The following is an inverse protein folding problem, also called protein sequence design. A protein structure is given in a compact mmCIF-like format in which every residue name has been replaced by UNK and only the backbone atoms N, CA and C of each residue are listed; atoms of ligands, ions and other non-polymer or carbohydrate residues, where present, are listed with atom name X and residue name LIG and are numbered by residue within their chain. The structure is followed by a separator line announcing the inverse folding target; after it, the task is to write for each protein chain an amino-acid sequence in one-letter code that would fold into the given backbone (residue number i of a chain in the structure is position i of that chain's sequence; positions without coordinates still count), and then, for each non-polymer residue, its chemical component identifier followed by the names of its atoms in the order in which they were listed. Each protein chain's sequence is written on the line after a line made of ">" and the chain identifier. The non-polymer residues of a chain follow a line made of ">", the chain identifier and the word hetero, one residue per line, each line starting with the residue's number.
data_IF_907486518985
#
_entry.id   IF_907486518985
#
_cell.length_a   1.000
_cell.length_b   1.000
_cell.length_c   1.000
_cell.angle_alpha   90.00
_cell.angle_beta   90.00
_cell.angle_gamma   90.00
#
_symmetry.space_group_name_H-M   'P 1'
#
loop_
_entity.id
_entity.type
_entity.pdbx_description
1 polymer ?
#
# COMPACT_ATOMS: atom_id res chain seq x y z
N UNK A 1 40.94 -22.15 22.85
CA UNK A 1 39.44 -21.23 23.31
C UNK A 1 39.50 -19.64 22.49
N UNK A 2 40.84 -19.32 21.65
CA UNK A 2 40.38 -18.10 20.69
C UNK A 2 39.91 -17.96 19.64
N UNK A 3 39.93 -19.44 19.00
CA UNK A 3 39.35 -19.37 17.38
C UNK A 3 38.06 -20.46 17.43
N UNK A 4 37.55 -20.69 18.61
CA UNK A 4 35.50 -20.54 18.30
C UNK A 4 34.97 -19.29 18.74
N UNK A 5 35.32 -17.89 19.27
CA UNK A 5 34.89 -17.07 19.63
C UNK A 5 35.00 -16.17 18.34
N UNK A 6 35.78 -16.54 17.35
CA UNK A 6 35.58 -15.58 15.71
C UNK A 6 34.76 -16.37 14.79
N UNK A 7 34.34 -17.81 15.21
CA UNK A 7 33.69 -18.34 14.47
C UNK A 7 31.84 -18.12 14.58
N UNK A 8 31.90 -17.84 15.93
CA UNK A 8 30.51 -17.41 16.71
C UNK A 8 30.45 -16.27 16.17
N UNK A 9 31.33 -14.85 16.08
CA UNK A 9 30.72 -13.66 15.52
C UNK A 9 30.69 -13.20 14.10
N UNK A 10 31.37 -14.13 13.19
CA UNK A 10 30.62 -14.45 11.62
C UNK A 10 29.76 -14.93 11.26
N UNK A 11 29.11 -15.78 12.30
CA UNK A 11 27.50 -16.40 11.61
C UNK A 11 26.68 -15.35 12.38
N UNK A 12 26.66 -14.33 13.69
CA UNK A 12 25.74 -13.48 13.53
C UNK A 12 26.02 -12.54 12.87
N UNK A 13 26.93 -12.00 12.17
CA UNK A 13 27.00 -10.86 11.33
C UNK A 13 26.71 -11.30 9.34
N UNK A 14 26.29 -12.85 9.26
CA UNK A 14 25.58 -12.99 8.08
C UNK A 14 23.97 -13.37 8.94
N UNK A 15 23.67 -12.93 10.12
CA UNK A 15 21.77 -13.55 10.52
C UNK A 15 22.18 -11.83 10.62
N UNK A 16 22.18 -10.88 10.09
CA UNK A 16 21.64 -9.31 9.70
C UNK A 16 20.23 -9.40 9.75
N UNK A 17 19.47 -8.35 10.24
CA UNK A 17 17.85 -8.97 10.00
C UNK A 17 17.68 -8.77 8.66
N UNK A 18 17.07 -10.31 8.03
CA UNK A 18 16.42 -9.94 6.40
C UNK A 18 14.83 -8.98 7.48
N UNK A 19 15.01 -7.89 7.18
CA UNK A 19 13.46 -7.21 6.83
C UNK A 19 12.68 -7.76 6.59
N UNK A 20 11.71 -8.75 7.06
CA UNK A 20 10.75 -9.37 6.28
C UNK A 20 10.22 -8.10 5.21
N UNK A 21 10.34 -8.83 4.34
CA UNK A 21 9.45 -7.96 3.17
C UNK A 21 8.35 -7.20 4.05
N UNK A 22 8.03 -6.33 4.15
CA UNK A 22 6.60 -5.82 4.82
C UNK A 22 5.72 -5.43 3.46
N UNK A 23 4.80 -6.55 3.28
CA UNK A 23 4.03 -6.53 1.68
C UNK A 23 2.64 -5.70 2.04
N UNK A 24 3.09 -4.22 2.21
CA UNK A 24 1.86 -3.50 1.37
C UNK A 24 0.70 -4.73 1.04
N UNK A 25 -0.53 -3.82 1.44
CA UNK A 25 -1.63 -5.04 0.89
C UNK A 25 -1.54 -6.01 0.88
N UNK A 26 -1.21 -6.99 1.33
CA UNK A 26 -0.59 -8.47 1.19
C UNK A 26 -1.22 -8.98 -0.52
N UNK A 27 -0.64 -9.69 -1.30
CA UNK A 27 -1.00 -9.94 -2.48
C UNK A 27 -2.44 -10.10 -2.86
N UNK A 28 -3.30 -10.89 -2.30
CA UNK A 28 -4.67 -11.46 -2.19
C UNK A 28 -5.15 -9.44 -2.07
N UNK A 29 -4.91 -8.50 -1.38
CA UNK A 29 -5.76 -7.33 -1.55
C UNK A 29 -5.60 -6.69 -2.46
N UNK A 30 -4.42 -6.35 -3.03
CA UNK A 30 -4.34 -5.78 -3.97
C UNK A 30 -5.04 -6.00 -4.95
N UNK A 31 -5.01 -7.51 -5.28
CA UNK A 31 -5.55 -8.23 -6.55
C UNK A 31 -7.20 -8.07 -6.09
N UNK A 32 -7.89 -8.31 -5.12
CA UNK A 32 -9.17 -7.89 -5.10
C UNK A 32 -9.37 -6.65 -5.38
N UNK A 33 -8.77 -5.68 -4.94
CA UNK A 33 -9.12 -4.30 -5.15
C UNK A 33 -8.89 -3.80 -6.41
N UNK A 34 -7.97 -4.11 -7.07
CA UNK A 34 -7.33 -4.00 -8.48
C UNK A 34 -8.61 -4.29 -9.47
N UNK A 35 -9.09 -5.73 -8.77
CA UNK A 35 -10.19 -6.50 -9.80
C UNK A 35 -12.02 -5.67 -9.54
N UNK A 36 -12.09 -5.64 -8.12
CA UNK A 36 -13.13 -4.17 -8.16
C UNK A 36 -13.12 -3.20 -8.98
N UNK A 37 -12.13 -2.41 -9.10
CA UNK A 37 -11.64 -1.18 -9.35
C UNK A 37 -12.81 -1.20 -10.76
N UNK A 38 -11.53 -2.63 -11.60
CA UNK A 38 -11.95 -2.34 -13.35
C UNK A 38 -13.64 -2.31 -13.14
N UNK A 39 -14.61 -3.36 -12.32
CA UNK A 39 -15.78 -3.62 -12.48
C UNK A 39 -16.72 -1.94 -12.32
N UNK A 40 -15.76 -1.18 -11.34
CA UNK A 40 -16.83 0.18 -11.58
C UNK A 40 -16.18 1.57 -12.25
N UNK A 41 -15.36 0.89 -13.43
CA UNK A 41 -14.83 2.04 -14.72
C UNK A 41 -15.89 2.39 -15.12
N UNK A 42 -15.79 3.73 -15.83
CA UNK A 42 -17.02 4.11 -16.77
C UNK A 42 -16.97 2.89 -18.28
N UNK A 43 -17.94 2.75 -18.69
CA UNK A 43 -18.67 1.71 -19.90
C UNK A 43 -17.79 2.42 -20.87
N UNK A 44 -17.31 3.55 -20.96
CA UNK A 44 -16.07 4.00 -22.15
C UNK A 44 -15.03 3.28 -21.95
N UNK A 45 -14.33 2.64 -20.87
CA UNK A 45 -13.11 2.27 -20.55
C UNK A 45 -13.31 1.16 -20.28
N UNK A 46 -14.29 0.19 -19.81
CA UNK A 46 -14.40 -1.36 -19.36
C UNK A 46 -14.02 -2.01 -20.40
N UNK A 47 -14.34 -1.72 -21.52
CA UNK A 47 -14.36 -3.25 -22.79
C UNK A 47 -12.51 -3.48 -22.93
N UNK A 48 -11.75 -1.97 -22.49
CA UNK A 48 -10.23 -2.59 -22.80
C UNK A 48 -9.40 -3.26 -21.45
N UNK A 49 -10.38 -2.67 -20.32
CA UNK A 49 -9.95 -3.23 -19.26
C UNK A 49 -10.46 -4.35 -18.31
N UNK A 50 -11.68 -4.95 -19.03
CA UNK A 50 -12.07 -6.41 -18.81
C UNK A 50 -11.10 -7.31 -19.70
N UNK A 51 -10.84 -7.06 -20.90
CA UNK A 51 -10.16 -7.69 -22.02
C UNK A 51 -9.05 -7.71 -21.02
N UNK A 52 -8.28 -6.97 -20.46
CA UNK A 52 -6.81 -7.00 -19.79
C UNK A 52 -6.48 -7.46 -18.30
N UNK A 53 -8.14 -8.00 -17.70
CA UNK A 53 -8.19 -7.76 -16.58
C UNK A 53 -7.24 -9.06 -15.48
N UNK A 54 -6.77 -10.42 -16.18
CA UNK A 54 -6.02 -11.24 -15.66
C UNK A 54 -4.60 -10.80 -15.92
N UNK A 55 -4.32 -9.82 -16.71
CA UNK A 55 -2.35 -8.97 -16.35
C UNK A 55 -2.88 -7.80 -15.87
N UNK A 56 -3.72 -6.88 -15.46
CA UNK A 56 -3.61 -5.85 -14.63
C UNK A 56 -3.91 -6.34 -12.72
N UNK A 57 -4.51 -7.64 -13.22
CA UNK A 57 -4.72 -8.54 -11.67
C UNK A 57 -3.38 -8.69 -11.15
N UNK A 58 -2.72 -9.63 -12.12
CA UNK A 58 -1.16 -10.36 -11.95
C UNK A 58 -0.36 -9.10 -12.09
N UNK A 59 -0.02 -8.08 -12.14
CA UNK A 59 0.88 -6.64 -12.28
C UNK A 59 0.48 -5.92 -11.17
N UNK A 60 -0.63 -6.20 -10.38
CA UNK A 60 -0.96 -4.77 -9.24
C UNK A 60 0.03 -5.26 -7.98
N UNK A 61 0.74 -6.87 -8.26
CA UNK A 61 2.00 -7.12 -6.78
C UNK A 61 3.13 -6.29 -7.75
N UNK A 62 3.35 -6.11 -8.93
CA UNK A 62 4.64 -6.13 -9.66
C UNK A 62 5.09 -5.11 -8.76
N UNK A 63 4.87 -4.42 -8.38
CA UNK A 63 5.73 -2.94 -7.58
C UNK A 63 6.63 -3.60 -6.20
N UNK A 64 5.94 -4.28 -5.64
CA UNK A 64 5.72 -5.41 -4.32
C UNK A 64 6.94 -6.13 -4.58
N UNK A 65 6.72 -6.83 -5.56
CA UNK A 65 7.77 -8.11 -6.34
C UNK A 65 8.96 -6.76 -6.76
N UNK A 66 9.09 -5.94 -7.24
CA UNK A 66 10.63 -5.52 -8.01
C UNK A 66 11.29 -4.75 -6.46
N UNK A 67 10.94 -4.50 -5.38
CA UNK A 67 11.63 -4.09 -4.29
C UNK A 67 12.71 -5.04 -4.19
N UNK A 68 13.03 -6.31 -4.27
CA UNK A 68 14.40 -7.18 -4.43
C UNK A 68 14.78 -6.76 -5.31
N UNK A 69 15.21 -6.22 -6.63
CA UNK A 69 15.81 -5.50 -8.12
C UNK A 69 15.88 -4.14 -7.67
N UNK A 70 14.93 -2.96 -7.27
CA UNK A 70 14.81 -1.56 -7.39
C UNK A 70 15.21 -1.31 -5.85
N UNK A 71 16.30 -1.00 -5.20
CA UNK A 71 16.05 -0.50 -4.07
C UNK A 71 15.66 1.05 -4.13
N UNK A 72 15.06 1.95 -5.27
CA UNK A 72 14.35 3.08 -4.57
C UNK A 72 13.05 2.82 -4.80
N UNK A 73 12.66 1.46 -4.81
CA UNK A 73 10.93 1.35 -5.04
C UNK A 73 10.26 1.00 -3.67
N UNK A 74 11.27 0.50 -2.87
CA UNK A 74 10.89 0.30 -1.39
C UNK A 74 9.95 1.65 -0.86
N UNK A 75 10.68 2.84 -0.99
CA UNK A 75 10.14 4.04 -0.55
C UNK A 75 9.04 4.44 -1.25
N UNK A 76 8.59 4.15 -2.37
CA UNK A 76 6.93 4.34 -3.26
C UNK A 76 6.05 3.99 -2.82
N UNK A 77 6.41 2.94 -1.83
CA UNK A 77 4.96 2.58 -0.98
C UNK A 77 4.33 2.79 0.11
N UNK A 78 5.50 3.93 0.86
CA UNK A 78 5.12 4.69 2.06
C UNK A 78 5.17 6.35 1.81
N UNK A 79 4.83 7.11 3.11
CA UNK A 79 5.25 8.04 3.85
C UNK A 79 5.10 7.97 5.32
N UNK A 80 6.07 8.11 5.83
CA UNK A 80 5.71 8.01 7.31
C UNK A 80 5.51 9.40 7.91
N UNK A 81 4.65 10.00 7.84
CA UNK A 81 3.94 11.49 8.11
C UNK A 81 4.67 11.84 9.46
N UNK A 82 4.37 10.55 10.45
CA UNK A 82 4.73 11.14 11.88
C UNK A 82 6.77 11.77 12.16
N UNK A 83 7.35 11.31 11.08
CA UNK A 83 8.76 11.76 11.09
C UNK A 83 8.69 13.08 11.03
N UNK A 84 7.93 13.63 10.47
CA UNK A 84 8.04 15.28 9.65
C UNK A 84 7.30 16.35 10.94
N UNK A 85 6.60 15.63 11.33
CA UNK A 85 6.29 16.43 13.08
C UNK A 85 5.30 15.43 13.69
N UNK A 86 5.47 15.25 14.57
CA UNK A 86 4.36 14.73 15.93
C UNK A 86 3.29 15.36 16.06
N UNK A 87 2.89 16.88 15.80
CA UNK A 87 1.55 17.16 16.20
C UNK A 87 0.75 17.76 14.85
N UNK A 88 1.44 17.90 13.72
CA UNK A 88 0.91 18.07 12.93
C UNK A 88 1.54 18.16 11.67
N UNK A 89 1.64 16.74 11.06
CA UNK A 89 2.43 16.68 10.09
C UNK A 89 2.47 16.98 8.62
N UNK A 90 0.60 17.31 8.44
CA UNK A 90 -0.06 17.27 7.16
C UNK A 90 -0.03 19.06 7.20
N UNK A 91 0.51 20.15 7.86
CA UNK A 91 1.10 21.07 7.68
C UNK A 91 2.55 21.53 7.59
N UNK A 92 2.98 20.65 7.75
CA UNK A 92 4.84 20.50 7.37
C UNK A 92 5.30 20.05 6.63
N UNK A 93 4.56 19.35 5.95
CA UNK A 93 5.15 18.44 4.77
C UNK A 93 4.30 19.49 3.49
N UNK A 94 5.13 19.80 2.43
CA UNK A 94 4.17 20.34 1.15
C UNK A 94 3.81 19.46 0.15
N UNK A 95 3.17 19.83 -0.29
CA UNK A 95 2.12 18.67 -1.18
C UNK A 95 3.36 18.53 -2.75
N UNK A 96 3.66 19.88 -3.04
CA UNK A 96 4.58 19.29 -4.02
C UNK A 96 5.59 19.05 -3.85
N UNK A 97 6.41 18.08 -4.59
CA UNK A 97 7.79 17.14 -4.59
C UNK A 97 8.95 18.27 -4.19
N UNK A 98 9.04 19.41 -5.29
CA UNK A 98 10.08 20.41 -5.03
C UNK A 98 10.21 21.06 -3.94
N UNK A 99 9.08 21.72 -3.57
CA UNK A 99 9.08 22.11 -2.09
C UNK A 99 9.33 21.59 -0.69
N UNK A 100 8.72 19.91 -0.74
CA UNK A 100 9.41 19.14 -0.19
C UNK A 100 10.23 18.55 -0.15
N UNK A 101 11.25 18.63 -1.33
CA UNK A 101 12.60 18.47 -1.27
C UNK A 101 13.32 19.67 -1.14
N UNK A 102 13.32 20.94 -1.12
CA UNK A 102 13.69 21.76 -1.00
C UNK A 102 13.66 21.64 0.81
N UNK A 103 12.88 21.44 1.07
CA UNK A 103 12.70 21.71 2.66
C UNK A 103 13.58 20.37 3.53
N UNK A 104 13.10 19.21 2.84
CA UNK A 104 13.54 18.29 3.29
C UNK A 104 15.19 17.31 2.94
N UNK A 105 15.51 18.01 1.74
CA UNK A 105 16.43 16.90 0.91
C UNK A 105 15.31 15.61 0.32
N UNK A 106 16.04 15.24 -1.07
CA UNK A 106 15.85 14.13 -1.62
C UNK A 106 15.57 12.99 -0.60
N UNK A 107 17.12 12.89 0.21
CA UNK A 107 17.60 11.78 0.72
C UNK A 107 16.86 11.49 2.04
N UNK A 108 16.00 12.47 2.68
CA UNK A 108 15.04 12.44 3.98
C UNK A 108 13.78 11.97 3.07
N UNK A 109 13.22 12.62 1.63
CA UNK A 109 11.80 11.85 1.29
C UNK A 109 12.21 10.60 0.60
N UNK A 110 13.33 10.04 0.39
CA UNK A 110 13.43 8.73 -0.11
C UNK A 110 13.90 7.80 1.79
N UNK A 111 13.84 8.16 2.70
CA UNK A 111 13.97 7.35 3.17
C UNK A 111 13.02 7.04 3.97
N UNK A 112 11.99 8.11 4.20
CA UNK A 112 10.74 8.23 5.32
C UNK A 112 9.30 8.56 3.89
N UNK A 113 9.81 7.95 2.85
CA UNK A 113 8.63 7.48 1.89
C UNK A 113 8.53 8.69 0.79
N UNK A 114 7.81 8.37 -0.02
CA UNK A 114 7.33 9.29 -1.56
C UNK A 114 6.19 9.09 -2.17
N UNK A 115 5.12 7.74 -1.60
CA UNK A 115 3.92 7.25 -2.08
C UNK A 115 3.22 8.28 -2.45
N UNK A 116 3.19 10.04 -1.95
CA UNK A 116 2.03 10.34 -2.97
C UNK A 116 2.57 11.06 -4.47
N UNK A 117 3.82 11.22 -4.35
CA UNK A 117 4.61 11.66 -5.98
C UNK A 117 4.80 10.75 -6.40
N UNK A 118 4.58 9.47 -5.53
CA UNK A 118 4.85 8.15 -7.15
C UNK A 118 3.26 7.77 -7.61
N UNK A 119 2.25 7.93 -6.90
CA UNK A 119 0.85 8.07 -7.38
C UNK A 119 0.98 9.09 -8.94
N UNK A 120 1.04 10.07 -8.17
CA UNK A 120 0.83 11.40 -9.30
C UNK A 120 2.02 11.05 -10.60
N UNK A 121 3.23 10.94 -10.19
CA UNK A 121 4.26 10.57 -11.65
C UNK A 121 3.45 9.18 -12.66
N UNK A 122 2.74 8.44 -11.35
CA UNK A 122 2.77 7.18 -11.96
C UNK A 122 1.41 8.01 -13.34
N UNK A 123 0.28 8.03 -12.46
CA UNK A 123 -0.60 8.53 -13.53
C UNK A 123 -0.37 9.52 -13.95
N UNK A 124 0.78 10.26 -14.43
CA UNK A 124 1.43 11.14 -15.79
C UNK A 124 1.47 10.35 -16.52
N UNK A 125 2.31 8.95 -16.36
CA UNK A 125 3.35 8.07 -17.09
C UNK A 125 2.02 7.06 -17.65
N UNK A 126 0.57 7.02 -17.10
CA UNK A 126 -0.51 6.56 -17.39
C UNK A 126 -0.98 7.75 -18.72
N UNK A 127 -1.11 8.45 -18.50
CA UNK A 127 -1.84 9.23 -19.24
C UNK A 127 -0.58 9.64 -20.26
N UNK A 128 0.60 9.77 -20.76
CA UNK A 128 1.27 9.77 -21.74
C UNK A 128 1.16 8.31 -22.24
N UNK A 129 1.17 6.96 -21.76
CA UNK A 129 0.67 5.77 -22.30
C UNK A 129 -0.55 5.85 -23.15
N UNK A 130 -1.55 6.67 -22.58
CA UNK A 130 -2.68 6.43 -23.63
C UNK A 130 -2.52 7.88 -24.43
N UNK A 131 -1.94 8.65 -24.54
CA UNK A 131 -2.02 9.46 -25.69
C UNK A 131 -0.64 8.81 -27.00
N UNK A 132 -0.13 8.15 -26.58
CA UNK A 132 0.69 7.68 -27.33
C UNK A 132 0.12 6.03 -27.97
N UNK A 133 -1.29 5.63 -27.35
CA UNK A 133 -1.57 4.34 -27.47
C UNK A 133 -0.71 3.18 -27.27
N UNK A 134 0.21 3.27 -26.33
CA UNK A 134 0.75 2.03 -26.18
C UNK A 134 0.34 1.05 -24.82
N UNK A 135 -0.11 0.21 -25.67
CA UNK A 135 -1.00 -0.66 -24.80
C UNK A 135 -0.68 -1.78 -23.48
N UNK A 136 0.93 -1.77 -23.62
CA UNK A 136 1.57 -2.31 -22.54
C UNK A 136 1.65 -1.53 -21.47
N UNK A 137 2.53 -0.28 -22.34
CA UNK A 137 2.37 0.72 -20.76
C UNK A 137 1.24 0.86 -20.21
N UNK A 138 -0.12 1.14 -20.63
CA UNK A 138 -1.35 1.48 -20.66
C UNK A 138 -1.27 0.10 -19.15
N UNK A 139 -1.37 -1.07 -19.68
CA UNK A 139 -1.50 -1.58 -18.75
C UNK A 139 -0.69 -1.85 -17.41
N UNK A 140 0.55 -2.16 -17.96
CA UNK A 140 1.31 -1.60 -16.16
C UNK A 140 1.23 -0.41 -15.90
N UNK A 141 0.73 0.60 -16.37
CA UNK A 141 0.86 1.89 -15.33
C UNK A 141 -0.06 1.85 -14.82
N UNK A 142 -1.66 1.28 -15.10
CA UNK A 142 -3.14 1.49 -14.74
C UNK A 142 -2.59 -0.10 -13.40
N UNK A 143 -1.92 -0.73 -13.63
CA UNK A 143 -1.82 -1.93 -12.91
C UNK A 143 -0.72 -1.21 -11.57
N UNK A 144 0.34 -0.61 -11.71
CA UNK A 144 1.10 0.14 -10.80
C UNK A 144 0.66 1.23 -10.40
N UNK A 145 -0.57 2.05 -10.81
CA UNK A 145 -0.95 3.29 -10.50
C UNK A 145 -1.84 2.36 -9.24
N UNK A 146 -2.78 1.31 -9.58
CA UNK A 146 -3.84 1.18 -8.46
C UNK A 146 -3.46 0.33 -7.50
N UNK A 147 -1.98 -0.25 -7.11
CA UNK A 147 -1.13 -0.74 -6.13
C UNK A 147 -0.55 0.46 -5.51
N UNK A 148 -0.42 1.79 -5.89
CA UNK A 148 0.61 2.61 -5.18
C UNK A 148 -1.58 3.94 -4.91
N UNK A 149 -2.36 3.80 -5.34
CA UNK A 149 -3.57 3.86 -4.73
C UNK A 149 -3.48 3.29 -3.41
N UNK A 150 -3.71 2.39 -3.80
CA UNK A 150 -3.97 0.68 -2.93
C UNK A 150 -3.55 0.99 -1.47
N UNK A 151 -1.98 1.35 -1.64
CA UNK A 151 -1.23 1.51 -0.13
C UNK A 151 -1.38 2.55 0.29
N UNK A 152 -1.54 3.85 -0.76
CA UNK A 152 -2.14 4.92 0.32
C UNK A 152 -3.37 4.99 1.39
N UNK A 153 -4.21 3.66 1.00
CA UNK A 153 -5.47 3.43 1.73
C UNK A 153 -4.91 2.82 3.20
N UNK A 154 -3.73 1.93 2.96
CA UNK A 154 -3.45 1.43 4.25
C UNK A 154 -3.02 2.61 5.30
N UNK A 155 -3.41 2.66 6.94
CA UNK A 155 -3.06 3.61 7.94
C UNK A 155 -1.33 3.02 7.94
N UNK A 156 -1.13 2.05 8.30
CA UNK A 156 -0.08 1.32 8.66
C UNK A 156 1.30 2.01 7.67
N UNK A 157 1.23 2.29 6.27
CA UNK A 157 2.10 2.80 5.05
C UNK A 157 2.19 4.56 5.99
N UNK A 158 1.22 4.83 6.60
CA UNK A 158 1.53 6.26 7.54
C UNK A 158 2.57 6.59 8.65
N UNK A 159 3.18 5.74 9.04
CA UNK A 159 3.57 5.84 10.41
C UNK A 159 5.06 5.18 9.96
N UNK A 160 6.18 5.36 11.13
CA UNK A 160 6.96 4.88 11.73
C UNK A 160 6.86 3.35 12.44
N UNK A 161 5.78 3.66 12.99
CA UNK A 161 5.31 2.18 13.72
C UNK A 161 4.65 1.34 12.90
N UNK A 162 5.04 1.65 11.59
CA UNK A 162 4.11 0.75 10.49
C UNK A 162 4.11 -0.81 10.71
N UNK A 163 5.12 -1.72 11.94
CA UNK A 163 4.74 -2.70 12.19
C UNK A 163 4.64 -3.18 13.49
N UNK A 164 4.04 -1.99 14.60
CA UNK A 164 3.78 -2.19 15.41
C UNK A 164 5.14 -2.04 16.21
N UNK A 165 6.72 -1.88 15.97
CA UNK A 165 7.46 -2.35 16.71
C UNK A 165 7.49 -1.46 17.57
N UNK A 166 7.56 0.31 17.99
CA UNK A 166 7.08 1.05 18.47
C UNK A 166 6.07 0.97 20.13
N UNK A 167 5.52 0.07 20.01
CA UNK A 167 4.21 -0.37 20.39
C UNK A 167 4.07 -1.19 20.80
N UNK A 168 5.39 -2.70 20.65
CA UNK A 168 5.12 -3.96 21.13
C UNK A 168 3.75 -4.57 20.71
N UNK A 169 3.62 -3.76 19.19
CA UNK A 169 2.47 -5.00 18.44
C UNK A 169 3.04 -5.45 16.80
N UNK A 170 4.45 -5.92 17.04
CA UNK A 170 5.29 -6.33 16.06
C UNK A 170 3.95 -7.60 15.33
N UNK A 171 3.90 -7.82 13.93
CA UNK A 171 3.53 -8.24 13.33
C UNK A 171 1.77 -7.47 12.40
N UNK A 172 1.56 -6.80 13.23
CA UNK A 172 0.80 -5.81 13.06
C UNK A 172 0.39 -5.89 11.82
N UNK A 173 1.41 -5.39 10.80
CA UNK A 173 1.60 -5.07 9.38
C UNK A 173 1.03 -6.45 8.76
N UNK A 174 1.55 -7.62 8.79
CA UNK A 174 1.03 -8.97 7.62
C UNK A 174 -0.15 -9.08 8.88
N UNK A 175 -1.05 -9.09 9.87
CA UNK A 175 -2.24 -9.20 10.33
C UNK A 175 -3.02 -8.31 9.39
N UNK A 176 -2.77 -7.00 9.15
CA UNK A 176 -3.92 -5.98 8.72
C UNK A 176 -3.64 -6.35 6.93
N UNK A 177 -2.10 -6.76 6.29
CA UNK A 177 -2.33 -6.70 5.09
C UNK A 177 -2.95 -7.91 4.63
N UNK A 178 -2.58 -8.98 5.04
CA UNK A 178 -2.84 -10.31 4.81
C UNK A 178 -4.03 -11.22 5.59
N UNK A 179 -4.34 -11.23 6.97
CA UNK A 179 -4.82 -12.09 7.63
C UNK A 179 -6.43 -11.64 7.75
N UNK A 180 -6.73 -10.73 7.96
CA UNK A 180 -7.81 -10.00 8.00
C UNK A 180 -8.29 -9.75 7.04
N UNK A 181 -7.86 -9.13 5.43
CA UNK A 181 -8.26 -9.12 4.36
C UNK A 181 -8.85 -10.83 3.58
N UNK A 182 -7.96 -11.72 3.70
CA UNK A 182 -7.90 -13.00 3.27
C UNK A 182 -9.20 -13.66 4.48
N UNK A 183 -9.05 -14.14 5.32
CA UNK A 183 -10.04 -14.20 6.31
C UNK A 183 -11.30 -13.71 5.91
N UNK A 184 -11.98 -12.34 5.99
CA UNK A 184 -13.13 -11.71 6.18
C UNK A 184 -13.69 -10.92 4.63
N UNK A 185 -13.04 -11.47 3.85
CA UNK A 185 -13.17 -10.85 2.22
C UNK A 185 -14.92 -11.40 1.81
N UNK A 186 -15.23 -12.09 2.48
CA UNK A 186 -16.60 -13.09 1.93
C UNK A 186 -17.51 -11.75 2.72
N UNK A 187 -17.17 -11.43 3.72
CA UNK A 187 -18.06 -10.44 4.75
C UNK A 187 -18.05 -9.01 4.15
N UNK A 188 -17.20 -8.42 3.50
CA UNK A 188 -17.30 -7.14 2.66
C UNK A 188 -18.10 -6.73 1.45
N UNK A 189 -18.97 -5.67 1.61
CA UNK A 189 -19.13 -5.43 0.78
C UNK A 189 -18.22 -4.92 -0.08
N UNK A 190 -17.85 -5.45 -1.36
CA UNK A 190 -16.91 -4.73 -2.65
C UNK A 190 -17.51 -4.11 -3.55
N UNK A 191 -18.43 -2.62 -3.39
CA UNK A 191 -19.07 -2.44 -4.33
C UNK A 191 -18.58 -0.55 -4.06
N UNK A 192 -18.34 0.24 -5.22
CA UNK A 192 -17.52 1.71 -5.14
C UNK A 192 -19.22 2.30 -5.46
N UNK A 193 -18.74 3.64 -5.29
CA UNK A 193 -19.10 4.75 -5.98
C UNK A 193 -19.35 5.08 -7.38
N UNK A 194 -19.94 5.56 -8.06
CA UNK A 194 -19.52 5.87 -9.75
C UNK A 194 -17.76 6.70 -9.59
N UNK A 195 -17.16 6.27 -10.82
CA UNK A 195 -15.88 7.42 -10.81
C UNK A 195 -16.62 8.80 -11.44
N UNK A 196 -15.34 9.63 -10.54
CA UNK A 196 -15.56 11.25 -10.66
C UNK A 196 -14.33 11.06 -11.27
N UNK A 197 -13.94 12.53 -12.28
CA UNK A 197 -13.10 12.99 -12.51
C UNK A 197 -12.52 14.05 -10.94
N UNK A 198 -11.19 13.68 -10.83
CA UNK A 198 -10.55 14.53 -9.78
C UNK A 198 -10.19 15.97 -10.31
N UNK A 199 -10.15 16.89 -9.89
CA UNK A 199 -10.17 18.32 -10.43
C UNK A 199 -8.54 18.50 -10.06
N UNK A 200 -8.06 18.05 -9.06
CA UNK A 200 -6.65 18.36 -8.88
C UNK A 200 -6.48 16.75 -7.97
N UNK A 201 -5.53 15.94 -9.04
CA UNK A 201 -5.33 14.44 -8.48
C UNK A 201 -4.21 14.35 -7.09
N UNK A 202 -3.34 15.29 -6.81
CA UNK A 202 -2.25 15.73 -5.69
C UNK A 202 -3.08 15.86 -4.63
N UNK A 203 -4.48 17.03 -4.65
CA UNK A 203 -4.95 16.97 -3.33
C UNK A 203 -5.68 16.08 -2.84
N UNK A 204 -6.35 15.19 -3.46
CA UNK A 204 -6.92 14.34 -3.28
C UNK A 204 -6.22 12.84 -2.86
N UNK A 205 -5.01 12.49 -3.48
CA UNK A 205 -3.97 11.62 -2.83
C UNK A 205 -3.38 11.90 -1.45
N UNK A 206 -3.45 13.64 -1.36
CA UNK A 206 -2.99 13.82 0.34
C UNK A 206 -3.85 14.05 1.28
N UNK A 207 -5.37 13.69 1.05
CA UNK A 207 -6.45 13.75 1.36
C UNK A 207 -6.62 12.42 1.76
N UNK A 208 -6.46 11.32 1.15
CA UNK A 208 -6.33 9.85 1.40
C UNK A 208 -5.43 9.22 2.46
N UNK A 209 -4.11 9.66 2.19
CA UNK A 209 -2.84 9.77 2.98
C UNK A 209 -3.42 10.49 4.28
N UNK A 210 -3.62 11.40 4.33
CA UNK A 210 -4.51 12.11 5.68
C UNK A 210 -5.36 11.05 6.47
N UNK A 211 -6.74 11.02 6.15
CA UNK A 211 -7.56 10.13 6.04
C UNK A 211 -6.91 9.29 6.74
N UNK A 212 -6.20 8.32 5.83
CA UNK A 212 -5.20 6.98 6.67
C UNK A 212 -4.45 6.72 7.74
N UNK A 213 -3.75 8.05 7.79
CA UNK A 213 -3.32 8.12 9.17
C UNK A 213 -4.14 8.75 10.11
N UNK A 214 -5.25 9.39 10.32
CA UNK A 214 -6.10 9.53 10.92
C UNK A 214 -6.76 7.99 11.20
N UNK A 215 -6.27 6.72 10.94
CA UNK A 215 -7.25 5.85 11.32
C UNK A 215 -5.73 4.90 12.14
N UNK A 216 -4.72 5.26 12.34
CA UNK A 216 -3.65 5.16 13.14
C UNK A 216 -4.42 4.72 14.86
N UNK A 217 -4.60 5.44 15.01
CA UNK A 217 -5.25 5.09 16.49
C UNK A 217 -6.08 3.78 16.65
N UNK A 218 -7.28 3.93 16.23
CA UNK A 218 -7.71 3.02 16.36
C UNK A 218 -7.52 1.44 15.70
N UNK A 219 -6.86 1.85 14.52
CA UNK A 219 -5.54 -0.04 13.96
C UNK A 219 -5.08 -0.62 14.89
N UNK A 220 -4.39 0.61 16.00
CA UNK A 220 -3.33 0.41 17.36
C UNK A 220 -4.86 -0.58 18.11
N UNK A 221 -5.22 0.28 18.47
CA UNK A 221 -6.40 0.23 19.84
C UNK A 221 -7.16 -1.11 19.20
N UNK A 222 -7.65 -1.43 17.62
CA UNK A 222 -8.06 -2.83 17.70
C UNK A 222 -7.53 -4.03 18.05
N UNK A 223 -6.33 -4.06 17.35
CA UNK A 223 -5.24 -5.14 17.61
C UNK A 223 -4.96 -5.36 19.50
N UNK A 224 -5.07 -4.48 20.20
CA UNK A 224 -4.31 -4.22 21.26
C UNK A 224 -5.57 -5.04 22.22
N UNK A 225 -6.78 -4.81 21.30
CA UNK A 225 -8.51 -5.41 22.13
C UNK A 225 -8.13 -6.90 21.76
N UNK A 226 -8.10 -7.16 20.26
CA UNK A 226 -8.09 -8.30 19.48
C UNK A 226 -7.00 -9.43 20.16
N UNK A 227 -5.67 -8.65 20.81
CA UNK A 227 -4.77 -9.33 21.37
C UNK A 227 -5.31 -10.21 22.74
N UNK A 228 -5.90 -9.56 23.30
CA UNK A 228 -6.43 -9.90 24.84
C UNK A 228 -6.71 -11.40 24.64
N UNK A 229 -6.41 -12.45 26.02
CA UNK A 229 -6.57 -13.32 25.45
C UNK A 229 -5.55 -14.13 24.70
N UNK A 230 -4.72 -13.79 23.81
CA UNK A 230 -3.97 -14.62 23.50
C UNK A 230 -2.58 -15.00 24.24
N UNK A 231 -2.27 -15.85 24.31
CA UNK A 231 -0.38 -15.99 24.80
C UNK A 231 0.35 -15.94 23.53
N UNK A 232 1.79 -15.62 23.48
CA UNK A 232 1.89 -15.06 22.65
C UNK A 232 2.51 -16.54 21.37
N UNK A 233 2.70 -17.43 21.97
CA UNK A 233 2.53 -18.90 21.07
C UNK A 233 1.11 -19.07 20.71
N UNK A 234 0.32 -18.98 20.85
CA UNK A 234 -1.27 -18.72 19.94
C UNK A 234 -1.46 -17.04 18.57
N UNK A 235 -0.67 -16.17 19.19
CA UNK A 235 -0.90 -14.93 18.71
C UNK A 235 -0.70 -14.90 17.61
N UNK A 236 0.56 -15.81 17.70
CA UNK A 236 1.75 -15.37 16.10
C UNK A 236 1.37 -17.43 15.90
N UNK A 237 1.55 -16.64 13.96
CA UNK A 237 1.78 -18.15 13.64
C UNK A 237 2.97 -18.26 12.73
N UNK A 238 3.65 -19.14 12.73
CA UNK A 238 4.59 -19.08 11.75
C UNK A 238 4.33 -20.08 10.39
N UNK A 239 4.20 -18.72 9.09
CA UNK A 239 3.70 -19.46 7.67
C UNK A 239 4.63 -19.06 7.09
N UNK A 240 5.33 -20.48 7.03
CA UNK A 240 5.95 -21.04 5.86
C UNK A 240 5.16 -21.19 4.83
N UNK A 241 5.02 -20.27 3.66
CA UNK A 241 3.57 -20.04 2.93
C UNK A 241 3.32 -21.76 2.29
N UNK A 242 2.61 -23.00 2.79
CA UNK A 242 1.64 -23.80 2.46
C UNK A 242 0.40 -23.68 3.26
N UNK A 243 -1.00 -23.00 2.54
CA UNK A 243 -2.02 -23.17 2.63
C UNK A 243 -2.59 -24.14 3.70
N UNK A 244 -2.99 -23.50 5.08
CA UNK A 244 -4.51 -24.04 6.19
C UNK A 244 -4.72 -22.99 7.06
N UNK A 245 -5.95 -23.29 7.04
CA UNK A 245 -6.71 -22.29 7.02
C UNK A 245 -7.32 -22.55 9.06
N UNK A 246 -8.26 -21.50 9.07
CA UNK A 246 -9.19 -21.91 10.63
C UNK A 246 -9.13 -21.48 11.79
N UNK A 247 -9.35 -19.92 12.61
CA UNK A 247 -9.92 -19.31 13.20
C UNK A 247 -11.16 -18.31 13.38
N UNK A 248 -12.27 -19.01 13.89
CA UNK A 248 -13.48 -17.85 14.22
C UNK A 248 -13.27 -16.51 15.07
N UNK A 249 -13.75 -15.78 14.48
CA UNK A 249 -14.29 -14.63 15.24
C UNK A 249 -13.14 -13.57 15.31
N UNK A 250 -13.56 -12.23 14.64
CA UNK A 250 -13.84 -10.73 14.83
C UNK A 250 -14.06 -9.75 14.17
N UNK A 251 -15.23 -9.07 13.93
CA UNK A 251 -15.84 -8.45 13.21
C UNK A 251 -14.84 -7.21 13.24
N UNK A 252 -14.31 -6.81 11.83
CA UNK A 252 -13.25 -4.98 11.34
C UNK A 252 -14.23 -4.67 10.40
N UNK A 253 -14.53 -3.52 10.75
CA UNK A 253 -15.72 -2.63 9.79
C UNK A 253 -14.49 -1.60 9.28
N UNK A 254 -13.74 -1.67 8.04
CA UNK A 254 -12.03 -1.00 7.36
C UNK A 254 -12.63 -0.83 5.74
N UNK A 255 -13.18 -1.70 5.24
CA UNK A 255 -12.90 -2.35 4.04
C UNK A 255 -13.77 -1.46 2.95
N UNK A 256 -14.43 -0.88 3.22
CA UNK A 256 -15.34 0.13 2.58
C UNK A 256 -14.78 1.64 1.64
N UNK A 257 -14.02 1.81 2.05
CA UNK A 257 -13.01 2.96 1.92
C UNK A 257 -12.42 2.79 0.92
N UNK A 258 -11.37 1.60 0.28
CA UNK A 258 -10.71 1.31 -0.84
C UNK A 258 -11.18 1.27 -2.26
N UNK A 259 -11.90 0.57 -2.28
CA UNK A 259 -12.91 0.48 -3.46
C UNK A 259 -13.07 1.41 -4.16
N UNK A 260 -13.61 2.77 -3.70
CA UNK A 260 -14.23 3.96 -4.05
C UNK A 260 -12.78 4.68 -4.80
N UNK A 261 -11.53 4.76 -4.63
CA UNK A 261 -10.40 5.19 -5.06
C UNK A 261 -9.53 5.03 -6.10
N UNK A 262 -9.31 3.79 -6.01
CA UNK A 262 -8.89 3.27 -7.44
C UNK A 262 -9.58 3.34 -8.65
N UNK A 263 -10.77 3.75 -8.59
CA UNK A 263 -11.78 4.50 -9.78
C UNK A 263 -11.98 5.89 -10.30
N UNK A 264 -11.60 6.65 -8.88
CA UNK A 264 -11.13 8.04 -8.96
C UNK A 264 -9.85 8.61 -10.02
N UNK A 265 -8.72 7.47 -10.09
CA UNK A 265 -7.19 8.13 -10.48
C UNK A 265 -7.39 8.12 -12.07
N UNK A 266 -8.79 7.58 -12.87
CA UNK A 266 -9.22 7.18 -14.41
C UNK A 266 -9.97 8.06 -15.05
N UNK A 267 -9.54 9.37 -14.24
CA UNK A 267 -10.82 11.11 -14.93
C UNK A 267 -10.01 10.73 -15.64
N UNK A 268 -9.38 10.70 -17.07
CA UNK A 268 -9.16 10.64 -18.37
C UNK A 268 -10.51 10.64 -19.13
N UNK A 269 -11.16 11.65 -19.32
CA UNK A 269 -13.26 11.43 -19.79
C UNK A 269 -13.10 13.08 -20.12
N UNK A 270 -12.33 13.51 -21.74
CA UNK A 270 -12.99 13.98 -23.04
C UNK A 270 -12.33 14.88 -23.67
N UNK A 271 -10.97 15.14 -23.21
CA UNK A 271 -10.17 16.47 -24.02
C UNK A 271 -9.27 15.20 -25.06
N UNK A 272 -8.62 14.24 -24.63
CA UNK A 272 -7.62 13.55 -24.80
C UNK A 272 -7.53 12.26 -26.13
N UNK A 273 -8.88 12.36 -26.21
CA UNK A 273 -9.63 10.74 -26.88
C UNK A 273 -10.31 11.27 -28.46
N UNK A 274 -9.47 12.83 -28.70
CA UNK A 274 -10.39 13.01 -29.80
C UNK A 274 -9.22 13.13 -31.02
#
# INVERSE_FOLDING_TARGET
>A
MKKLIMSLGLAVALLGPLAPAARAWGIFGHRVITQVAVYELPGSMQAFYYRHLPELVRQSTAPDERRAEDPQEASRHFIHMDHFSEQNPFAKVPRAYEAAQEKFSADTLRKYGTLPWTIIETKNKLAAAFSTRDTLSIIRYSAELAHYVEDAFAPLHTTLNYDGQLSNQNGIQALWENQVPERFLTTYKLDGEPAKVLKNPLEEIWLVVQNSYGFLTATFDLETQASKGFTPQTKYSYAHQLVVGVGKGIGVAALGAAVAVGVAVLGLGRETLA
#
